data_IF_536880574228
#
_entry.id   IF_536880574228
#
_cell.length_a   1.000
_cell.length_b   1.000
_cell.length_c   1.000
_cell.angle_alpha   90.00
_cell.angle_beta   90.00
_cell.angle_gamma   90.00
#
_symmetry.space_group_name_H-M   'P 1'
#
loop_
_entity.id
_entity.type
_entity.pdbx_description
1 polymer ?
#
# COMPACT_ATOMS: atom_id res chain seq x y z
N UNK A 1 9.40 12.14 18.14
CA UNK A 1 10.13 11.18 17.25
C UNK A 1 10.40 11.78 16.02
N UNK A 2 11.87 11.24 15.31
CA UNK A 2 12.11 11.75 14.02
C UNK A 2 11.28 11.14 12.84
N UNK A 3 10.24 11.43 11.85
CA UNK A 3 9.38 10.97 11.26
C UNK A 3 10.73 10.28 9.94
N UNK A 4 10.57 8.75 10.10
CA UNK A 4 11.61 8.40 9.10
C UNK A 4 11.17 8.33 7.43
N UNK A 5 11.83 7.83 6.69
CA UNK A 5 11.88 8.11 5.49
C UNK A 5 10.55 7.13 4.62
N UNK A 6 9.61 8.21 3.81
CA UNK A 6 8.48 7.84 3.04
C UNK A 6 7.38 7.55 3.91
N UNK A 7 7.37 7.62 5.41
CA UNK A 7 5.80 7.44 5.84
C UNK A 7 5.16 8.03 5.23
N UNK A 8 3.83 7.32 4.71
CA UNK A 8 2.69 7.34 4.33
C UNK A 8 1.44 8.38 5.63
N UNK A 9 1.26 9.87 5.86
CA UNK A 9 0.86 10.51 6.76
C UNK A 9 -0.83 9.51 6.98
N UNK A 10 -1.20 9.43 8.21
CA UNK A 10 -2.73 8.93 8.46
C UNK A 10 -4.02 9.77 7.58
N UNK A 11 -3.83 11.15 7.53
CA UNK A 11 -4.52 11.90 6.37
C UNK A 11 -4.71 11.22 5.56
N UNK A 12 -3.61 10.75 4.65
CA UNK A 12 -4.15 10.36 2.99
C UNK A 12 -4.55 8.53 3.29
N UNK A 13 -4.71 8.36 4.41
CA UNK A 13 -5.62 6.53 4.24
C UNK A 13 -6.64 6.38 3.97
N UNK A 14 -7.55 7.53 4.16
CA UNK A 14 -8.71 7.91 3.78
C UNK A 14 -8.76 7.67 1.70
N UNK A 15 -8.27 8.54 1.30
CA UNK A 15 -7.49 8.56 -0.39
C UNK A 15 -7.20 7.31 -1.10
N UNK A 16 -6.38 6.39 -0.14
CA UNK A 16 -6.02 5.13 -0.58
C UNK A 16 -7.17 4.28 -0.54
N UNK A 17 -7.74 4.25 0.36
CA UNK A 17 -9.25 2.78 0.82
C UNK A 17 -10.40 3.16 0.21
N UNK A 18 -10.52 4.50 0.20
CA UNK A 18 -11.83 5.00 -0.55
C UNK A 18 -12.19 4.52 -2.20
N UNK A 19 -10.38 4.22 -2.71
CA UNK A 19 -10.80 3.70 -4.32
C UNK A 19 -11.43 2.33 -4.06
N UNK A 20 -11.33 1.32 -3.41
CA UNK A 20 -12.08 -0.02 -3.18
C UNK A 20 -13.82 -0.25 -2.78
N UNK A 21 -13.88 1.32 -2.95
CA UNK A 21 -15.46 1.21 -2.52
C UNK A 21 -15.84 0.91 -1.28
N UNK A 22 -17.27 0.78 -1.00
CA UNK A 22 -17.92 0.03 -0.01
C UNK A 22 -18.01 -1.57 0.19
N UNK A 23 -17.43 -2.25 -0.88
CA UNK A 23 -17.88 -3.25 -0.97
C UNK A 23 -16.48 -4.44 -0.16
N UNK A 24 -16.62 -5.51 -0.16
CA UNK A 24 -15.38 -6.42 0.54
C UNK A 24 -14.11 -6.26 -0.40
N UNK A 25 -13.13 -5.40 0.71
CA UNK A 25 -12.29 -5.46 0.13
C UNK A 25 -11.08 -5.73 0.53
N UNK A 26 -9.75 -6.32 0.35
CA UNK A 26 -8.72 -6.41 0.77
C UNK A 26 -7.95 -5.18 0.47
N UNK A 27 -6.89 -4.86 1.15
CA UNK A 27 -5.36 -4.21 1.19
C UNK A 27 -4.38 -5.25 1.27
N UNK A 28 -2.97 -4.70 0.51
CA UNK A 28 -2.16 -5.30 0.10
C UNK A 28 -0.78 -4.22 -0.05
N UNK A 29 -0.22 -3.98 1.17
CA UNK A 29 0.73 -2.55 1.42
C UNK A 29 2.50 -3.20 1.56
N UNK A 30 2.34 -2.61 0.44
CA UNK A 30 4.07 -3.34 -0.41
C UNK A 30 4.95 -1.97 0.09
N UNK A 31 5.97 -2.93 0.93
CA UNK A 31 6.49 -1.46 2.00
C UNK A 31 5.87 -1.23 3.61
N UNK A 32 5.15 -1.84 3.47
CA UNK A 32 4.35 -1.66 4.84
C UNK A 32 5.08 -0.58 5.79
N UNK A 33 6.09 -0.66 6.01
CA UNK A 33 7.20 -0.31 7.32
C UNK A 33 6.21 -0.94 8.74
N UNK A 34 5.75 0.24 9.40
CA UNK A 34 5.44 -0.20 10.67
C UNK A 34 4.20 -0.56 10.77
N UNK A 35 3.39 -0.42 9.86
CA UNK A 35 2.26 -1.14 9.76
C UNK A 35 0.93 -0.65 10.23
N UNK A 36 1.03 0.63 9.84
CA UNK A 36 -0.10 1.98 10.47
C UNK A 36 -1.14 2.23 9.00
N UNK A 37 -0.88 1.86 7.90
CA UNK A 37 -2.20 1.41 6.68
C UNK A 37 -2.58 0.37 6.93
N UNK A 38 -2.12 -0.51 7.30
CA UNK A 38 -2.48 -1.80 6.89
C UNK A 38 -3.64 -1.97 8.68
N UNK A 39 -3.04 -1.70 9.72
CA UNK A 39 -3.88 -1.58 10.91
C UNK A 39 -5.25 -0.92 10.58
N UNK A 40 -4.66 0.67 9.88
CA UNK A 40 -6.22 1.53 9.85
C UNK A 40 -6.61 1.05 8.95
N UNK A 41 -6.94 0.09 7.62
CA UNK A 41 -7.20 -0.58 6.71
C UNK A 41 -8.47 -1.33 7.38
N UNK A 42 -8.10 -2.26 8.43
CA UNK A 42 -9.17 -2.93 9.24
C UNK A 42 -9.86 -2.38 10.32
N UNK A 43 -8.97 -1.20 11.02
CA UNK A 43 -9.85 -0.95 12.07
C UNK A 43 -11.13 0.40 12.01
N UNK A 44 -10.54 0.92 11.22
CA UNK A 44 -11.49 2.54 10.70
C UNK A 44 -11.70 2.46 9.28
N UNK A 45 -11.23 1.64 7.78
CA UNK A 45 -11.71 1.76 6.84
C UNK A 45 -12.78 0.27 6.71
N UNK A 46 -12.62 -0.63 7.08
CA UNK A 46 -13.75 -1.83 6.75
C UNK A 46 -13.19 -2.89 6.14
N UNK A 47 -12.05 -2.59 5.89
CA UNK A 47 -11.42 -3.69 5.31
C UNK A 47 -11.21 -5.29 5.46
N UNK A 48 -11.95 -6.47 5.02
CA UNK A 48 -12.25 -7.57 5.15
C UNK A 48 -10.72 -8.15 5.55
N UNK A 49 -9.83 -7.79 5.20
CA UNK A 49 -8.49 -8.24 5.65
C UNK A 49 -7.10 -7.44 5.00
N UNK A 50 -6.10 -7.43 6.04
CA UNK A 50 -5.14 -6.41 5.71
C UNK A 50 -3.60 -6.66 5.31
N UNK A 51 -2.91 -6.57 4.31
CA UNK A 51 -1.53 -7.55 4.30
C UNK A 51 -0.53 -6.69 4.13
N UNK A 52 0.20 -6.68 5.43
CA UNK A 52 1.25 -5.67 5.32
C UNK A 52 3.13 -6.34 5.08
N UNK A 53 3.87 -6.14 4.07
CA UNK A 53 4.88 -6.83 3.47
C UNK A 53 6.20 -6.08 3.72
N UNK A 54 7.07 -6.22 4.10
CA UNK A 54 8.36 -5.36 4.80
C UNK A 54 9.52 -6.25 5.10
N UNK A 55 10.82 -5.75 4.51
CA UNK A 55 11.67 -6.75 4.37
C UNK A 55 12.92 -6.19 5.51
N UNK A 56 12.25 -5.26 5.73
CA UNK A 56 13.24 -4.69 7.43
C UNK A 56 12.52 -5.39 8.67
N UNK A 57 13.71 -5.96 9.88
CA UNK A 57 13.14 -6.54 11.05
C UNK A 57 12.68 -5.83 11.66
N UNK A 58 13.35 -4.31 11.85
CA UNK A 58 12.99 -3.83 12.45
C UNK A 58 11.19 -3.06 12.48
N UNK A 59 10.77 -2.48 11.37
CA UNK A 59 9.83 -2.03 11.42
C UNK A 59 8.53 -3.28 11.06
N UNK A 60 8.91 -4.34 11.31
CA UNK A 60 8.16 -5.34 11.31
C UNK A 60 7.87 -5.70 12.69
N UNK A 61 8.68 -5.48 13.44
CA UNK A 61 8.72 -6.06 15.45
C UNK A 61 7.72 -4.64 15.71
N UNK A 62 7.68 -3.36 15.23
CA UNK A 62 6.91 -2.22 15.46
C UNK A 62 5.77 -2.78 14.91
N UNK A 63 5.65 -3.61 13.93
CA UNK A 63 4.12 -3.49 13.35
C UNK A 63 3.13 -4.66 14.24
N UNK A 64 4.42 -5.74 14.41
CA UNK A 64 3.73 -6.78 15.56
C UNK A 64 3.47 -6.13 16.98
N UNK A 65 3.57 -5.09 17.55
CA UNK A 65 3.46 -4.78 18.76
C UNK A 65 1.97 -3.53 18.54
N UNK A 66 2.13 -3.22 17.50
CA UNK A 66 1.33 -2.22 17.14
C UNK A 66 -0.35 -2.95 16.51
N UNK A 67 0.09 -4.03 16.22
CA UNK A 67 -0.82 -5.47 15.76
C UNK A 67 -1.73 -5.90 16.85
N UNK A 68 -1.25 -6.47 17.97
CA UNK A 68 -1.23 -6.64 19.53
C UNK A 68 -2.07 -6.05 20.60
N UNK A 69 -2.22 -4.62 20.07
CA UNK A 69 -2.92 -3.71 20.73
C UNK A 69 -4.25 -4.12 20.32
N UNK A 70 -4.66 -4.48 19.50
CA UNK A 70 -6.00 -4.61 18.91
C UNK A 70 -6.99 -5.66 19.54
N UNK A 71 -8.20 -5.71 19.18
CA UNK A 71 -8.96 -6.99 19.58
C UNK A 71 -8.18 -8.04 18.80
N UNK A 72 -8.45 -9.22 19.20
CA UNK A 72 -8.64 -10.78 18.50
C UNK A 72 -8.99 -10.75 17.26
N UNK A 73 -10.47 -10.27 17.19
CA UNK A 73 -11.19 -10.41 16.21
C UNK A 73 -10.54 -9.63 14.63
N UNK A 74 -9.78 -8.46 15.29
CA UNK A 74 -9.22 -7.70 14.01
C UNK A 74 -7.55 -7.92 13.98
N UNK A 75 -7.20 -8.27 15.26
CA UNK A 75 -5.44 -8.78 15.03
C UNK A 75 -5.81 -10.06 13.52
N UNK A 76 -6.72 -11.15 13.51
CA UNK A 76 -7.05 -12.17 12.96
C UNK A 76 -7.50 -11.36 11.46
N UNK A 77 -7.69 -10.51 11.06
CA UNK A 77 -7.85 -9.83 10.10
C UNK A 77 -6.54 -9.03 9.38
N UNK A 78 -5.48 -9.04 10.50
CA UNK A 78 -4.01 -8.57 9.91
C UNK A 78 -3.07 -9.43 9.84
N UNK A 79 -2.23 -9.55 8.61
CA UNK A 79 -1.17 -10.16 8.67
C UNK A 79 -0.11 -9.16 8.17
N UNK A 80 1.44 -9.54 8.66
CA UNK A 80 2.31 -8.98 8.82
C UNK A 80 3.57 -10.02 7.88
N UNK A 81 4.19 -9.75 6.92
CA UNK A 81 5.01 -10.72 6.20
C UNK A 81 6.55 -10.20 6.08
N UNK A 82 7.25 -10.77 6.83
CA UNK A 82 8.61 -10.51 6.77
C UNK A 82 9.53 -10.68 5.50
N UNK A 83 9.26 -10.00 4.46
CA UNK A 83 9.65 -10.43 3.17
C UNK A 83 9.78 -9.35 1.96
N UNK A 84 11.05 -9.67 1.12
CA UNK A 84 10.98 -8.78 -0.20
C UNK A 84 9.98 -9.24 -0.63
N UNK A 85 8.80 -7.77 -1.34
CA UNK A 85 7.68 -7.51 -1.89
C UNK A 85 7.77 -8.38 -3.82
N UNK A 86 9.23 -8.92 -3.40
CA UNK A 86 9.55 -9.35 -5.25
C UNK A 86 9.65 -10.83 -5.20
N UNK A 87 9.65 -11.75 -3.50
CA UNK A 87 9.50 -13.05 -3.56
C UNK A 87 8.28 -13.31 -2.92
N UNK A 88 7.57 -12.58 -2.76
CA UNK A 88 6.12 -13.05 -1.49
C UNK A 88 4.64 -13.30 -2.89
N UNK A 89 4.40 -14.77 -2.72
CA UNK A 89 3.16 -14.72 -3.26
C UNK A 89 2.20 -14.60 -3.00
N UNK A 90 1.69 -12.62 -3.24
CA UNK A 90 0.35 -12.25 -2.75
C UNK A 90 -0.76 -13.34 -3.07
N UNK A 91 -0.87 -13.98 -4.61
CA UNK A 91 -2.16 -14.71 -4.93
C UNK A 91 -2.36 -15.89 -3.80
N UNK A 92 -1.38 -16.32 -3.54
CA UNK A 92 -1.34 -17.26 -2.22
C UNK A 92 -1.85 -16.66 -1.07
N UNK A 93 -0.98 -15.77 -0.68
CA UNK A 93 -1.79 -15.32 0.64
C UNK A 93 -3.12 -15.25 0.67
N UNK A 94 -4.24 -14.49 -0.56
CA UNK A 94 -5.20 -14.10 -0.32
C UNK A 94 -6.00 -15.59 -0.72
N UNK A 95 -5.40 -16.70 -1.27
CA UNK A 95 -6.16 -17.90 -1.25
C UNK A 95 -7.06 -17.85 -0.15
N UNK A 96 -8.51 -18.53 -0.25
CA UNK A 96 -9.29 -18.53 0.60
C UNK A 96 -9.81 -17.93 1.13
N UNK A 97 -9.66 -16.54 1.07
CA UNK A 97 -10.63 -15.17 0.87
C UNK A 97 -11.61 -15.04 0.73
N UNK A 98 -12.45 -14.54 1.36
CA UNK A 98 -13.95 -13.96 0.27
C UNK A 98 -13.77 -12.53 0.33
N UNK A 99 -13.53 -11.60 -1.18
CA UNK A 99 -13.04 -10.44 -1.33
C UNK A 99 -13.69 -10.29 -3.06
N UNK A 100 -14.49 -8.92 -3.14
CA UNK A 100 -14.37 -8.84 -5.09
C UNK A 100 -13.18 -7.69 -5.30
N UNK A 101 -12.40 -6.91 -4.09
CA UNK A 101 -11.89 -5.62 -4.15
C UNK A 101 -10.35 -5.89 -3.93
N UNK A 102 -9.05 -6.16 -4.49
CA UNK A 102 -8.03 -5.77 -3.85
C UNK A 102 -7.36 -4.16 -4.50
N UNK A 103 -6.96 -3.71 -3.31
CA UNK A 103 -6.09 -2.24 -3.21
C UNK A 103 -4.68 -3.07 -2.66
N UNK A 104 -3.78 -2.68 -4.15
CA UNK A 104 -2.49 -3.04 -4.26
C UNK A 104 -1.50 -1.55 -4.15
N UNK A 105 -1.17 -1.38 -2.74
CA UNK A 105 -0.75 -0.40 -2.52
C UNK A 105 1.16 0.17 -2.33
N UNK A 106 1.35 0.69 -2.76
CA UNK A 106 3.23 1.08 -2.78
C UNK A 106 3.65 2.35 -2.72
N UNK A 107 3.83 2.85 -1.26
CA UNK A 107 4.76 4.04 -1.31
C UNK A 107 6.36 4.09 -2.19
N UNK A 108 6.12 4.19 -3.56
CA UNK A 108 7.41 4.32 -4.23
C UNK A 108 8.05 5.53 -4.36
N UNK A 109 8.41 6.84 -3.95
CA UNK A 109 8.38 8.20 -4.23
C UNK A 109 10.20 7.53 -3.65
N UNK A 110 10.33 6.77 -2.64
CA UNK A 110 12.05 6.92 -2.86
C UNK A 110 12.79 5.60 -3.81
N UNK A 111 12.05 4.91 -4.33
CA UNK A 111 12.68 3.83 -4.86
C UNK A 111 13.42 4.11 -6.06
N UNK A 112 14.49 3.79 -6.31
CA UNK A 112 15.07 3.84 -7.39
C UNK A 112 14.50 2.59 -8.83
N UNK A 113 14.76 3.06 -9.86
CA UNK A 113 14.03 2.53 -10.85
C UNK A 113 14.00 1.18 -11.10
N UNK A 114 15.42 0.80 -10.73
CA UNK A 114 15.23 -0.85 -11.11
C UNK A 114 14.18 -1.71 -9.71
N UNK A 115 13.89 -0.82 -8.73
CA UNK A 115 12.72 -1.84 -7.97
C UNK A 115 11.14 -0.96 -8.33
N UNK A 116 11.22 0.21 -8.93
CA UNK A 116 10.12 0.66 -9.26
C UNK A 116 9.68 -0.42 -10.40
N UNK A 117 10.28 -0.77 -11.41
CA UNK A 117 10.77 -2.09 -12.36
C UNK A 117 9.93 -3.28 -12.02
N UNK A 118 10.80 -3.83 -11.18
CA UNK A 118 10.16 -4.74 -10.26
C UNK A 118 9.37 -4.88 -9.70
N UNK A 119 8.93 -4.03 -9.10
CA UNK A 119 7.45 -3.80 -8.17
C UNK A 119 6.31 -3.83 -9.40
N UNK A 120 6.71 -3.06 -10.51
CA UNK A 120 5.53 -3.19 -11.63
C UNK A 120 5.49 -4.26 -12.22
N UNK A 121 6.54 -5.52 -12.44
CA UNK A 121 6.14 -6.87 -12.52
C UNK A 121 5.42 -7.48 -11.77
N UNK A 122 5.86 -7.54 -10.35
CA UNK A 122 4.90 -8.19 -9.29
C UNK A 122 3.43 -7.80 -9.35
N UNK A 123 3.38 -6.25 -9.66
CA UNK A 123 1.55 -6.30 -9.69
C UNK A 123 0.98 -6.59 -10.81
N UNK A 124 1.65 -6.36 -11.89
CA UNK A 124 1.09 -7.16 -13.16
C UNK A 124 0.79 -8.67 -13.00
N UNK A 125 2.04 -8.99 -12.69
CA UNK A 125 1.70 -10.32 -12.36
C UNK A 125 0.08 -11.22 -11.46
N UNK A 126 0.23 -10.52 -10.14
CA UNK A 126 -0.83 -10.22 -9.31
C UNK A 126 -2.70 -9.87 -9.66
N UNK A 127 -2.63 -8.72 -10.88
CA UNK A 127 -3.21 -8.29 -11.78
C UNK A 127 -3.81 -9.59 -12.55
N UNK A 128 -2.75 -10.67 -13.03
CA UNK A 128 -3.27 -11.34 -13.95
C UNK A 128 -3.64 -12.67 -13.48
N UNK A 129 -3.27 -12.83 -12.16
CA UNK A 129 -3.72 -13.88 -11.43
C UNK A 129 -4.86 -13.67 -11.11
N UNK A 130 -5.81 -12.42 -10.83
CA UNK A 130 -7.04 -12.39 -10.44
C UNK A 130 -7.92 -11.98 -11.71
N UNK A 131 -8.07 -12.06 -12.01
CA UNK A 131 -9.51 -11.69 -13.17
C UNK A 131 -10.23 -11.70 -13.10
N UNK A 132 -11.11 -12.87 -12.23
CA UNK A 132 -12.13 -12.17 -11.52
C UNK A 132 -12.57 -11.46 -10.33
N UNK A 133 -11.64 -10.46 -9.86
CA UNK A 133 -11.18 -8.96 -9.19
C UNK A 133 -11.13 -8.02 -9.55
N UNK A 134 -11.63 -7.11 -8.82
CA UNK A 134 -11.36 -5.87 -9.04
C UNK A 134 -10.10 -5.39 -8.33
N UNK A 135 -8.73 -4.76 -9.37
CA UNK A 135 -7.67 -4.53 -9.10
C UNK A 135 -7.45 -3.24 -8.59
N UNK A 136 -7.65 -2.50 -7.78
CA UNK A 136 -6.50 -1.06 -7.59
C UNK A 136 -5.09 -1.15 -7.27
N UNK A 137 -4.34 -0.45 -8.45
CA UNK A 137 -3.12 -0.26 -7.71
C UNK A 137 -3.14 0.98 -7.58
N UNK A 138 -2.51 1.80 -6.25
CA UNK A 138 -2.09 2.85 -6.14
C UNK A 138 -0.98 2.82 -5.57
N UNK A 139 0.00 3.66 -6.27
CA UNK A 139 1.35 4.08 -6.36
C UNK A 139 1.53 5.43 -6.01
N UNK A 140 2.70 6.38 -5.35
CA UNK A 140 3.19 8.04 -5.51
C UNK A 140 3.71 8.33 -6.45
N UNK A 141 4.86 7.12 -7.27
CA UNK A 141 5.40 7.27 -8.77
C UNK A 141 4.47 6.49 -9.83
N UNK A 142 4.24 6.67 -11.33
CA UNK A 142 3.80 5.73 -12.11
C UNK A 142 4.77 4.59 -12.01
N UNK A 143 3.71 3.39 -12.00
CA UNK A 143 4.47 2.19 -12.41
C UNK A 143 4.49 2.12 -13.91
N UNK A 144 5.41 2.02 -14.54
CA UNK A 144 5.43 1.97 -15.46
C UNK A 144 5.21 0.65 -16.93
N UNK A 145 5.22 -0.65 -16.22
CA UNK A 145 4.69 -1.70 -16.86
C UNK A 145 3.19 -1.88 -16.82
N UNK A 146 2.52 -1.37 -15.91
CA UNK A 146 1.08 -0.95 -15.83
C UNK A 146 0.41 -0.19 -15.92
N UNK A 147 0.95 0.84 -17.17
CA UNK A 147 0.35 1.77 -18.17
C UNK A 147 -0.63 1.37 -19.12
N UNK A 148 -0.56 -0.47 -19.40
CA UNK A 148 -1.44 -0.88 -20.44
C UNK A 148 -2.89 -1.01 -19.91
N UNK A 149 -3.19 -1.32 -18.65
CA UNK A 149 -3.66 -1.46 -17.83
C UNK A 149 -4.34 0.07 -16.62
N UNK A 150 -5.20 0.05 -16.03
CA UNK A 150 -5.74 1.06 -15.48
C UNK A 150 -4.62 1.01 -13.89
N UNK A 151 -3.46 1.85 -13.99
CA UNK A 151 -2.60 1.94 -12.72
C UNK A 151 -3.02 3.38 -12.35
N UNK A 152 -3.44 3.76 -10.79
CA UNK A 152 -3.85 4.95 -10.27
C UNK A 152 -2.86 5.22 -9.59
N UNK A 153 -2.48 6.77 -10.71
CA UNK A 153 -1.33 7.19 -9.72
C UNK A 153 -1.55 7.79 -7.90
N UNK A 154 -1.64 8.53 -6.90
CA UNK A 154 -2.29 9.05 -6.23
C UNK A 154 -1.19 9.88 -5.59
N UNK A 155 -1.24 11.31 -5.27
CA UNK A 155 -0.46 12.24 -4.87
C UNK A 155 -0.75 12.48 -3.42
N UNK A 156 0.13 11.74 -2.31
CA UNK A 156 -0.23 11.67 -0.96
C UNK A 156 0.16 12.94 -0.14
N UNK A 157 -0.83 12.99 0.64
CA UNK A 157 -0.08 13.70 1.81
C UNK A 157 1.51 12.82 2.52
N UNK A 158 2.90 13.01 2.39
CA UNK A 158 4.07 12.54 3.18
C UNK A 158 4.63 13.41 3.64
N UNK A 159 4.96 13.01 4.77
CA UNK A 159 6.25 13.38 5.45
C UNK A 159 7.94 13.29 4.81
N UNK A 160 8.77 13.57 4.02
CA UNK A 160 10.16 13.64 4.09
C UNK A 160 10.91 14.48 4.44
N UNK A 161 11.59 14.32 5.24
CA UNK A 161 12.92 14.59 5.77
C UNK A 161 13.65 13.87 5.87
N UNK A 162 14.98 14.00 5.05
CA UNK A 162 16.51 14.01 5.70
C UNK A 162 17.43 14.46 6.83
N UNK A 163 16.61 15.95 7.12
CA UNK A 163 17.08 16.50 8.05
C UNK A 163 16.08 18.01 7.67
N UNK A 164 15.33 18.68 9.07
CA UNK A 164 14.61 19.28 9.14
C UNK A 164 14.59 20.70 7.65
N UNK A 165 13.67 21.30 6.98
CA UNK A 165 13.49 22.37 6.37
C UNK A 165 12.52 22.43 5.85
N UNK A 166 11.68 23.75 5.80
CA UNK A 166 10.90 24.51 5.68
C UNK A 166 10.13 24.06 4.15
N UNK A 167 9.14 23.78 3.96
CA UNK A 167 7.90 24.68 2.64
C UNK A 167 8.24 24.97 1.23
N UNK A 168 7.67 23.97 0.28
CA UNK A 168 6.36 24.47 -0.06
C UNK A 168 5.88 23.20 -0.78
N UNK A 169 4.05 22.94 -0.46
CA UNK A 169 2.98 22.20 -1.46
C UNK A 169 2.51 23.26 -2.10
N UNK A 170 2.94 23.49 -3.25
CA UNK A 170 1.42 23.60 -4.23
C UNK A 170 2.25 23.62 -5.64
N UNK A 171 2.09 23.24 -6.85
CA UNK A 171 1.77 23.39 -8.18
C UNK A 171 0.46 22.80 -8.57
N UNK A 172 -0.33 23.23 -8.82
CA UNK A 172 -1.16 22.61 -10.13
C UNK A 172 -0.63 22.78 -11.22
N UNK A 173 -0.78 21.21 -11.92
CA UNK A 173 -0.69 21.56 -12.85
C UNK A 173 -2.06 21.03 -13.93
N UNK A 174 -2.20 22.09 -13.83
CA UNK A 174 -3.76 22.19 -15.28
C UNK A 174 -3.14 22.35 -16.68
N UNK A 175 -3.84 21.11 -17.49
CA UNK A 175 -3.94 21.48 -18.57
C UNK A 175 -3.87 19.77 -19.27
N UNK A 176 -4.99 19.04 -19.80
CA UNK A 176 -5.49 18.34 -20.98
C UNK A 176 -5.78 19.21 -21.95
N UNK A 177 -5.31 19.37 -23.23
CA UNK A 177 -5.88 20.09 -24.41
C UNK A 177 -6.25 18.33 -25.11
N UNK A 178 -7.66 18.98 -25.89
CA UNK A 178 -8.25 18.24 -26.58
C UNK A 178 -7.30 17.78 -28.06
#
# INVERSE_FOLDING_TARGET
MPRTYGEVLPSSFADILALGGETDKVLVDFGSGHGLLVKAAVEQYGCNFAIGIEKYKEPAAIAAKLFSSSSSDLQAKMRFLLEDMTDTDIPKELQGLQFDTVILFCNNLAFHEGTVHRSSIVFRQIMDSMLDKTVFVVSTRPMQVLEDRAAQTLVLNMSWSKEVHDVNVYQSISSFSV
#
